data_IF_623633384678
#
_entry.id   IF_623633384678
#
_cell.length_a   1.000
_cell.length_b   1.000
_cell.length_c   1.000
_cell.angle_alpha   90.00
_cell.angle_beta   90.00
_cell.angle_gamma   90.00
#
_symmetry.space_group_name_H-M   'P 1'
#
loop_
_entity.id
_entity.type
_entity.pdbx_description
1 polymer ?
#
# COMPACT_ATOMS: atom_id res chain seq x y z
N UNK A 1 9.97 -13.65 -32.53
CA UNK A 1 8.66 -12.56 -32.43
C UNK A 1 8.81 -12.61 -31.09
N UNK A 2 8.47 -13.28 -29.60
CA UNK A 2 8.17 -13.11 -28.66
C UNK A 2 9.43 -12.21 -27.57
N UNK A 3 10.47 -12.53 -28.04
CA UNK A 3 11.63 -11.72 -27.47
C UNK A 3 11.52 -9.96 -27.79
N UNK A 4 10.86 -9.97 -28.83
CA UNK A 4 11.06 -8.36 -29.55
C UNK A 4 9.50 -8.16 -28.61
N UNK A 5 8.56 -8.82 -28.23
CA UNK A 5 6.91 -7.98 -27.86
C UNK A 5 7.52 -8.02 -26.48
N UNK A 6 8.14 -8.77 -25.58
CA UNK A 6 8.45 -8.79 -23.98
C UNK A 6 9.51 -7.40 -23.66
N UNK A 7 10.22 -7.19 -25.19
CA UNK A 7 11.65 -6.30 -24.96
C UNK A 7 10.46 -4.67 -24.81
N UNK A 8 9.72 -5.02 -26.10
CA UNK A 8 8.63 -3.98 -26.04
C UNK A 8 7.89 -3.23 -25.44
N UNK A 9 7.24 -4.27 -24.24
CA UNK A 9 6.54 -4.17 -23.35
C UNK A 9 7.33 -3.70 -21.73
N UNK A 10 8.22 -4.23 -22.00
CA UNK A 10 9.14 -3.79 -20.59
C UNK A 10 9.48 -2.56 -20.84
N UNK A 11 10.31 -2.32 -22.17
CA UNK A 11 10.63 -0.58 -22.57
C UNK A 11 9.41 0.00 -21.99
N UNK A 12 8.17 -0.26 -23.02
CA UNK A 12 7.51 0.58 -22.63
C UNK A 12 6.73 0.84 -20.81
N UNK A 13 6.76 -0.30 -20.10
CA UNK A 13 6.60 -0.58 -18.86
C UNK A 13 7.33 0.68 -18.29
N UNK A 14 8.66 0.53 -18.19
CA UNK A 14 9.83 1.40 -17.65
C UNK A 14 9.76 3.03 -18.05
N UNK A 15 9.85 3.29 -19.35
CA UNK A 15 9.09 4.56 -19.99
C UNK A 15 8.08 5.21 -19.33
N UNK A 16 6.82 4.77 -19.22
CA UNK A 16 5.56 5.40 -19.03
C UNK A 16 5.97 5.33 -16.99
N UNK A 17 6.69 4.08 -16.30
CA UNK A 17 7.00 4.22 -14.61
C UNK A 17 8.07 5.78 -14.66
N UNK A 18 8.72 5.90 -15.97
CA UNK A 18 10.13 6.68 -15.58
C UNK A 18 9.36 8.06 -15.57
N UNK A 19 8.52 8.55 -16.91
CA UNK A 19 7.87 9.61 -16.99
C UNK A 19 7.05 10.18 -16.01
N UNK A 20 6.19 8.94 -15.20
CA UNK A 20 4.89 8.90 -14.62
C UNK A 20 5.77 9.68 -13.05
N UNK A 21 6.41 8.29 -12.67
CA UNK A 21 7.56 8.92 -11.65
C UNK A 21 8.49 10.02 -11.33
N UNK A 22 8.94 10.46 -12.48
CA UNK A 22 9.46 11.87 -12.48
C UNK A 22 8.64 13.33 -11.84
N UNK A 23 7.18 12.83 -12.54
CA UNK A 23 6.33 14.05 -12.60
C UNK A 23 5.37 13.92 -10.95
N UNK A 24 5.23 13.16 -10.86
CA UNK A 24 4.14 13.01 -9.95
C UNK A 24 4.82 11.59 -8.84
N UNK A 25 6.07 11.17 -7.77
CA UNK A 25 5.67 10.58 -7.58
C UNK A 25 4.48 9.67 -6.42
N UNK A 26 3.69 10.42 -6.18
CA UNK A 26 2.79 10.07 -5.38
C UNK A 26 1.22 9.58 -6.30
N UNK A 27 1.65 8.88 -7.43
CA UNK A 27 1.09 8.14 -7.82
C UNK A 27 0.87 6.47 -7.91
N UNK A 28 -0.18 5.88 -7.03
CA UNK A 28 -0.40 4.07 -7.57
C UNK A 28 -0.18 3.58 -8.62
N UNK A 29 -0.68 4.11 -9.81
CA UNK A 29 0.03 4.32 -11.40
C UNK A 29 1.05 3.72 -11.72
N UNK A 30 2.39 4.31 -10.88
CA UNK A 30 3.90 3.58 -11.07
C UNK A 30 3.89 2.49 -10.68
N UNK A 31 3.25 1.87 -10.10
CA UNK A 31 3.63 0.41 -9.54
C UNK A 31 3.01 -0.40 -10.22
N UNK A 32 1.37 0.31 -11.01
CA UNK A 32 1.23 -0.69 -12.03
C UNK A 32 2.06 -0.59 -13.39
N UNK A 33 2.71 0.45 -13.71
CA UNK A 33 3.89 0.45 -14.88
C UNK A 33 5.19 -0.85 -14.43
N UNK A 34 5.54 -0.50 -13.11
CA UNK A 34 6.64 -1.32 -12.42
C UNK A 34 6.09 -2.92 -12.72
N UNK A 35 5.01 -3.45 -12.47
CA UNK A 35 4.46 -4.82 -12.09
C UNK A 35 4.54 -5.10 -13.69
N UNK A 36 3.89 -4.18 -14.71
CA UNK A 36 3.71 -4.66 -15.89
C UNK A 36 5.35 -4.89 -16.95
N UNK A 37 6.29 -4.34 -16.10
CA UNK A 37 7.45 -4.54 -17.03
C UNK A 37 8.36 -5.69 -16.32
N UNK A 38 7.85 -5.52 -15.24
CA UNK A 38 8.69 -6.91 -13.76
C UNK A 38 7.86 -8.32 -14.63
N UNK A 39 6.23 -7.97 -14.45
CA UNK A 39 5.28 -9.16 -14.96
C UNK A 39 6.24 -10.10 -16.47
N UNK A 40 6.45 -8.96 -17.63
CA UNK A 40 6.71 -9.18 -19.24
C UNK A 40 8.13 -9.67 -18.76
N UNK A 41 9.30 -9.10 -17.65
CA UNK A 41 9.93 -9.51 -17.60
C UNK A 41 10.45 -11.33 -16.96
N UNK A 42 9.68 -11.67 -16.23
CA UNK A 42 9.36 -12.96 -15.43
C UNK A 42 8.83 -13.83 -16.85
N UNK A 43 7.97 -13.25 -17.58
CA UNK A 43 7.12 -14.35 -18.43
C UNK A 43 8.19 -14.88 -19.45
N UNK A 44 9.34 -13.53 -20.06
CA UNK A 44 10.01 -14.15 -20.63
C UNK A 44 11.06 -14.94 -20.19
N UNK A 45 11.51 -14.82 -19.19
CA UNK A 45 13.14 -15.70 -18.66
C UNK A 45 12.25 -16.93 -18.01
N UNK A 46 10.86 -17.16 -18.03
CA UNK A 46 10.33 -18.11 -17.76
C UNK A 46 10.36 -19.55 -18.95
N UNK A 47 9.55 -18.50 -19.57
CA UNK A 47 10.06 -19.32 -21.21
C UNK A 47 11.01 -19.54 -21.78
N UNK A 48 12.22 -18.88 -21.52
CA UNK A 48 13.46 -19.24 -21.61
C UNK A 48 13.95 -20.07 -21.36
N UNK A 49 13.49 -20.07 -20.14
CA UNK A 49 14.03 -21.39 -19.00
C UNK A 49 12.76 -22.79 -19.45
N UNK A 50 11.81 -22.66 -19.79
CA UNK A 50 11.06 -24.08 -20.45
C UNK A 50 11.29 -24.31 -21.54
N UNK A 51 12.35 -23.68 -21.82
CA UNK A 51 12.79 -24.06 -23.83
C UNK A 51 13.63 -24.84 -23.49
N UNK A 52 14.49 -24.46 -22.54
CA UNK A 52 15.72 -25.09 -22.74
C UNK A 52 15.88 -26.52 -21.75
N UNK A 53 14.65 -26.99 -21.00
CA UNK A 53 13.87 -27.97 -20.15
C UNK A 53 13.59 -28.81 -21.66
N UNK A 54 13.38 -28.24 -22.76
CA UNK A 54 12.06 -29.60 -23.24
C UNK A 54 10.96 -29.35 -22.89
N UNK A 55 10.37 -28.82 -22.21
CA UNK A 55 8.78 -28.49 -22.00
C UNK A 55 8.06 -28.04 -23.23
N UNK A 56 7.90 -28.99 -23.91
CA UNK A 56 6.43 -28.58 -24.68
C UNK A 56 5.61 -27.71 -24.60
N UNK A 57 5.38 -26.45 -25.28
CA UNK A 57 3.94 -25.44 -24.74
C UNK A 57 3.41 -25.51 -25.25
N UNK A 58 2.29 -26.11 -24.58
CA UNK A 58 1.05 -26.04 -25.35
C UNK A 58 0.23 -24.56 -24.50
N UNK A 59 0.96 -23.67 -26.38
CA UNK A 59 0.24 -22.51 -26.14
C UNK A 59 0.83 -21.61 -24.51
N UNK A 60 1.09 -20.07 -25.42
CA UNK A 60 1.18 -19.18 -24.79
C UNK A 60 0.68 -18.98 -23.31
N UNK A 61 -0.70 -18.92 -23.43
CA UNK A 61 -1.37 -18.78 -22.41
C UNK A 61 -1.41 -19.33 -21.19
N UNK A 62 -1.29 -20.59 -21.11
CA UNK A 62 -0.71 -20.98 -19.70
C UNK A 62 0.11 -20.74 -18.54
N UNK A 63 1.09 -20.03 -19.26
CA UNK A 63 2.08 -19.07 -18.39
C UNK A 63 1.41 -18.20 -18.04
N UNK A 64 0.86 -17.23 -18.78
CA UNK A 64 -0.17 -16.02 -18.01
C UNK A 64 -1.10 -15.98 -17.56
N UNK A 65 -1.54 -17.52 -17.39
CA UNK A 65 -3.32 -17.67 -16.69
C UNK A 65 -2.13 -18.04 -14.90
N UNK A 66 -1.05 -19.16 -15.29
CA UNK A 66 -0.52 -19.91 -13.90
C UNK A 66 -0.19 -18.73 -13.35
N UNK A 67 1.07 -17.69 -13.29
CA UNK A 67 1.68 -16.51 -12.72
C UNK A 67 0.76 -15.97 -11.81
N UNK A 68 -0.67 -15.60 -11.95
CA UNK A 68 -1.66 -14.84 -10.93
C UNK A 68 -2.15 -15.69 -10.12
N UNK A 69 -2.99 -17.12 -10.39
CA UNK A 69 -3.09 -18.24 -9.82
C UNK A 69 -1.84 -18.27 -8.69
N UNK A 70 -0.76 -19.27 -9.38
CA UNK A 70 0.89 -19.14 -8.09
C UNK A 70 0.70 -17.49 -7.30
N UNK A 71 0.80 -16.79 -7.67
CA UNK A 71 0.52 -15.01 -6.84
C UNK A 71 -0.18 -15.41 -5.98
N UNK A 72 -1.80 -15.57 -5.90
CA UNK A 72 -2.80 -15.62 -5.36
C UNK A 72 -2.67 -16.93 -4.17
N UNK A 73 -2.01 -18.13 -4.66
CA UNK A 73 -1.84 -19.22 -3.59
C UNK A 73 -0.95 -18.31 -2.68
N UNK A 74 0.40 -18.44 -3.36
CA UNK A 74 1.75 -17.41 -2.20
C UNK A 74 0.99 -16.67 -1.00
N UNK A 75 0.47 -15.53 -1.66
CA UNK A 75 -0.28 -14.06 -1.18
C UNK A 75 -1.47 -14.96 -0.35
N UNK A 76 -2.05 -15.71 -0.38
CA UNK A 76 -3.11 -16.65 0.54
C UNK A 76 -2.73 -17.40 1.68
N UNK A 77 -1.43 -17.99 1.30
CA UNK A 77 -0.63 -18.86 2.48
C UNK A 77 -0.26 -17.67 3.40
N UNK A 78 0.59 -16.69 2.76
CA UNK A 78 1.52 -15.51 3.60
C UNK A 78 0.56 -14.71 4.27
N UNK A 79 -0.99 -14.45 3.99
CA UNK A 79 -1.73 -14.21 4.45
C UNK A 79 -2.47 -14.67 5.65
N UNK A 80 -2.64 -15.83 5.51
CA UNK A 80 -2.89 -17.63 6.89
C UNK A 80 -1.79 -16.84 7.37
N UNK A 81 -0.39 -17.19 7.69
CA UNK A 81 0.46 -17.40 8.34
C UNK A 81 0.59 -15.75 9.03
N UNK A 82 0.19 -14.61 8.64
CA UNK A 82 0.46 -13.32 9.08
C UNK A 82 -1.09 -13.29 9.82
N UNK A 83 -2.18 -13.68 9.82
CA UNK A 83 -2.95 -13.45 10.29
C UNK A 83 -3.21 -14.82 11.77
N UNK A 84 -2.18 -16.05 11.49
CA UNK A 84 -2.69 -16.32 12.83
C UNK A 84 -1.38 -15.41 13.53
N UNK A 85 -0.20 -14.64 13.18
CA UNK A 85 0.84 -14.60 14.34
C UNK A 85 -0.66 -13.24 14.78
N UNK A 86 -0.93 -12.15 14.24
CA UNK A 86 -1.57 -11.33 14.56
C UNK A 86 -2.64 -11.83 15.41
N UNK A 87 -3.67 -13.10 15.65
CA UNK A 87 -4.53 -12.88 16.56
C UNK A 87 -4.37 -13.49 17.36
N UNK A 88 -2.67 -14.14 17.85
CA UNK A 88 -2.00 -14.62 18.95
C UNK A 88 -1.40 -14.10 19.47
N UNK A 89 -1.26 -12.80 19.19
CA UNK A 89 -0.23 -11.63 19.34
C UNK A 89 -1.19 -10.12 20.18
N UNK A 90 -1.96 -10.20 19.23
CA UNK A 90 -2.68 -8.55 19.28
C UNK A 90 -4.21 -8.87 19.32
N UNK A 91 -4.77 -10.22 19.80
CA UNK A 91 -6.00 -10.58 20.13
C UNK A 91 -7.11 -10.85 18.92
N UNK A 92 -8.39 -10.73 18.97
CA UNK A 92 -9.47 -11.11 17.87
C UNK A 92 -10.04 -9.99 17.67
N UNK A 93 -9.64 -8.69 17.27
CA UNK A 93 -10.27 -7.87 16.46
C UNK A 93 -10.68 -8.06 15.14
N UNK A 94 -11.67 -7.27 14.90
CA UNK A 94 -11.94 -7.49 12.89
C UNK A 94 -10.60 -7.29 12.10
N UNK A 95 -10.33 -6.22 12.60
CA UNK A 95 -8.98 -5.86 11.95
C UNK A 95 -7.73 -6.82 12.02
N UNK A 96 -7.58 -7.28 13.00
CA UNK A 96 -6.47 -8.56 13.14
C UNK A 96 -6.83 -9.89 12.09
N UNK A 97 -7.89 -9.74 12.29
CA UNK A 97 -8.69 -11.34 11.49
C UNK A 97 -8.48 -10.91 9.89
N UNK A 98 -8.37 -9.87 9.36
CA UNK A 98 -8.65 -9.66 7.87
C UNK A 98 -7.88 -10.14 7.01
N UNK A 99 -6.40 -10.60 7.85
CA UNK A 99 -5.21 -10.91 6.49
C UNK A 99 -5.80 -12.76 6.70
N UNK A 100 -6.73 -12.97 8.01
CA UNK A 100 -6.24 -14.76 7.87
C UNK A 100 -8.09 -14.99 7.20
N UNK A 101 -8.85 -14.08 7.42
CA UNK A 101 -10.48 -14.48 6.76
C UNK A 101 -10.14 -14.51 5.01
N UNK A 102 -9.14 -13.39 4.23
CA UNK A 102 -8.78 -12.86 3.32
C UNK A 102 -7.58 -14.29 2.48
N UNK A 103 -7.14 -14.23 3.40
CA UNK A 103 -6.21 -15.78 2.96
C UNK A 103 -7.33 -16.93 3.31
N UNK A 104 -7.61 -17.28 3.97
CA UNK A 104 -8.53 -18.41 3.80
C UNK A 104 -9.24 -18.47 2.56
N UNK A 105 -10.00 -17.26 2.32
CA UNK A 105 -10.96 -16.89 0.87
C UNK A 105 -9.96 -17.70 -0.42
N UNK A 106 -9.10 -17.41 -0.07
CA UNK A 106 -8.07 -17.21 -1.24
C UNK A 106 -7.85 -18.95 -1.63
N UNK A 107 -7.71 -19.30 -0.56
CA UNK A 107 -7.21 -21.03 -0.38
C UNK A 107 -8.90 -21.78 -0.83
N UNK A 108 -9.66 -21.21 -0.25
CA UNK A 108 -10.75 -22.07 -0.36
C UNK A 108 -11.65 -21.70 -1.97
N UNK A 109 -11.13 -20.67 -2.21
CA UNK A 109 -11.26 -20.10 -3.96
C UNK A 109 -10.78 -21.25 -4.93
N UNK A 110 -9.29 -21.34 -4.26
CA UNK A 110 -8.47 -22.45 -4.76
C UNK A 110 -8.99 -23.22 -4.82
N UNK A 111 -9.39 -24.22 -3.69
CA UNK A 111 -10.09 -26.10 -3.89
C UNK A 111 -11.00 -25.81 -4.33
N UNK A 112 -11.82 -25.01 -4.16
CA UNK A 112 -13.11 -24.91 -5.25
C UNK A 112 -13.10 -24.94 -6.58
N UNK A 113 -12.06 -23.69 -7.38
CA UNK A 113 -11.47 -23.88 -8.89
C UNK A 113 -10.75 -25.14 -9.27
N UNK A 114 -10.22 -26.10 -8.75
CA UNK A 114 -9.17 -26.89 -9.06
C UNK A 114 -10.47 -27.87 -8.97
N UNK A 115 -11.62 -28.31 -8.04
CA UNK A 115 -12.47 -29.65 -7.50
C UNK A 115 -13.68 -28.93 -8.87
N UNK A 116 -13.98 -27.72 -9.45
CA UNK A 116 -15.14 -27.88 -10.48
C UNK A 116 -13.68 -28.02 -11.59
N UNK A 117 -12.57 -27.65 -12.42
CA UNK A 117 -11.97 -27.88 -13.03
C UNK A 117 -12.00 -29.03 -13.55
N UNK A 118 -11.54 -30.42 -12.27
CA UNK A 118 -11.23 -31.67 -12.68
C UNK A 118 -12.46 -32.59 -12.86
N UNK A 119 -13.47 -32.05 -11.83
CA UNK A 119 -14.61 -32.87 -11.77
C UNK A 119 -15.72 -33.27 -12.94
N UNK A 120 -15.96 -31.74 -14.10
CA UNK A 120 -16.95 -31.33 -14.45
C UNK A 120 -17.06 -31.36 -16.43
N UNK A 121 -17.78 -30.78 -16.66
CA UNK A 121 -17.83 -30.92 -17.93
C UNK A 121 -17.34 -29.44 -18.48
N UNK A 122 -17.17 -29.05 -19.65
CA UNK A 122 -16.23 -27.97 -20.39
C UNK A 122 -16.72 -26.51 -19.35
N UNK A 123 -18.44 -26.42 -19.10
CA UNK A 123 -18.78 -25.52 -18.96
C UNK A 123 -18.68 -25.46 -17.14
N UNK A 124 -18.32 -26.31 -16.82
CA UNK A 124 -17.49 -26.13 -15.16
C UNK A 124 -16.35 -26.19 -15.43
N UNK A 125 -15.88 -26.55 -16.05
CA UNK A 125 -14.00 -26.48 -15.69
C UNK A 125 -14.02 -25.03 -16.66
N UNK A 126 -14.45 -24.27 -17.26
CA UNK A 126 -14.41 -22.76 -17.41
C UNK A 126 -14.86 -21.94 -16.38
N UNK A 127 -16.14 -22.48 -15.45
CA UNK A 127 -16.23 -22.12 -14.08
C UNK A 127 -14.90 -21.87 -12.93
N UNK A 128 -14.55 -23.15 -13.18
CA UNK A 128 -13.41 -23.32 -12.18
C UNK A 128 -12.19 -22.62 -12.29
N UNK A 129 -11.75 -22.52 -13.40
CA UNK A 129 -10.90 -21.70 -13.68
C UNK A 129 -11.21 -20.34 -13.62
N UNK A 130 -12.31 -19.75 -13.78
CA UNK A 130 -12.41 -18.49 -13.91
C UNK A 130 -12.07 -17.88 -11.66
N UNK A 131 -13.11 -19.06 -10.99
CA UNK A 131 -12.86 -19.12 -9.49
C UNK A 131 -11.37 -18.51 -9.45
N UNK A 132 -10.65 -19.79 -9.72
CA UNK A 132 -8.92 -19.85 -9.76
C UNK A 132 -8.55 -18.56 -10.04
N UNK A 133 -8.63 -17.93 -11.01
CA UNK A 133 -7.93 -16.60 -11.38
C UNK A 133 -8.88 -15.50 -10.67
N UNK A 134 -9.71 -15.52 -10.68
CA UNK A 134 -10.47 -14.28 -9.69
C UNK A 134 -9.36 -13.81 -8.74
N UNK A 135 -9.77 -14.16 -7.66
CA UNK A 135 -8.45 -14.07 -6.49
C UNK A 135 -6.73 -12.83 -7.44
N UNK A 136 -6.39 -13.18 -8.71
CA UNK A 136 -5.51 -12.75 -8.79
C UNK A 136 -5.36 -11.08 -9.10
N UNK A 137 -6.76 -10.65 -9.67
CA UNK A 137 -6.82 -9.00 -9.94
C UNK A 137 -6.29 -8.68 -8.63
N UNK A 138 -7.22 -8.96 -7.09
CA UNK A 138 -6.85 -8.30 -5.68
C UNK A 138 -5.14 -8.76 -5.62
N UNK A 139 -4.77 -9.61 -5.45
CA UNK A 139 -3.31 -9.81 -5.79
C UNK A 139 -2.21 -9.15 -6.59
N UNK A 140 -2.38 -8.96 -7.93
CA UNK A 140 -2.21 -8.08 -8.90
C UNK A 140 -2.07 -6.80 -8.25
N UNK A 141 -3.29 -6.10 -7.69
CA UNK A 141 -3.17 -4.74 -7.19
C UNK A 141 -2.60 -4.95 -5.97
N UNK A 142 -2.00 -5.62 -4.81
CA UNK A 142 -1.81 -5.36 -3.70
C UNK A 142 -0.37 -5.55 -4.25
N UNK A 143 0.52 -6.37 -5.20
CA UNK A 143 1.47 -6.11 -5.89
C UNK A 143 1.99 -5.05 -6.14
N UNK A 144 1.17 -4.46 -7.40
CA UNK A 144 1.38 -3.23 -7.91
C UNK A 144 1.33 -2.20 -6.84
N UNK A 145 0.52 -2.37 -6.02
CA UNK A 145 0.85 -1.06 -4.42
C UNK A 145 1.69 -1.20 -3.38
N UNK A 146 2.54 -2.85 -3.09
CA UNK A 146 3.56 -2.33 -2.98
C UNK A 146 4.61 -2.44 -3.57
N UNK A 147 4.95 -2.59 -4.77
CA UNK A 147 5.73 -1.48 -5.92
C UNK A 147 5.74 -0.44 -5.81
N UNK A 148 4.71 0.00 -5.87
CA UNK A 148 4.44 1.49 -5.73
C UNK A 148 5.34 2.13 -4.03
N UNK A 149 4.61 2.03 -2.82
CA UNK A 149 5.49 1.93 -1.66
C UNK A 149 6.11 1.97 -1.62
N UNK A 150 7.31 0.81 -2.07
CA UNK A 150 8.50 0.74 -1.79
C UNK A 150 9.24 1.41 -2.61
N UNK A 151 9.12 1.82 -4.20
CA UNK A 151 9.57 2.83 -4.80
C UNK A 151 9.47 4.43 -3.90
N UNK A 152 8.36 4.44 -3.31
CA UNK A 152 7.75 5.84 -2.62
C UNK A 152 8.84 5.94 -1.36
N UNK A 153 9.14 4.93 -0.87
CA UNK A 153 9.84 4.82 0.29
C UNK A 153 11.22 4.99 0.05
N UNK A 154 11.73 4.62 -0.93
CA UNK A 154 13.30 4.59 -1.28
C UNK A 154 13.81 6.27 -2.16
N UNK A 155 12.71 6.93 -2.41
CA UNK A 155 12.82 8.38 -2.92
C UNK A 155 13.72 9.54 -1.99
N UNK A 156 14.09 9.83 -2.48
CA UNK A 156 14.92 10.87 -1.76
C UNK A 156 13.90 12.27 -1.63
N UNK A 157 13.67 12.55 -0.13
CA UNK A 157 12.28 13.17 0.07
C UNK A 157 12.95 15.10 0.28
N UNK A 158 12.17 15.90 -0.73
CA UNK A 158 12.80 17.01 -0.80
C UNK A 158 13.45 17.80 0.43
N UNK A 159 14.47 18.19 0.58
CA UNK A 159 15.43 19.22 1.61
C UNK A 159 14.13 20.07 2.06
N UNK A 160 14.58 20.60 3.51
CA UNK A 160 13.64 22.37 3.57
C UNK A 160 12.29 22.44 3.94
N UNK A 161 11.87 21.30 4.58
CA UNK A 161 10.45 21.73 4.95
C UNK A 161 10.04 23.06 5.47
N UNK A 162 8.69 23.76 5.23
CA UNK A 162 8.55 24.72 5.94
C UNK A 162 7.60 24.47 7.08
N UNK A 163 7.22 23.17 7.34
CA UNK A 163 6.76 23.02 8.88
C UNK A 163 6.83 20.83 8.78
N UNK A 164 7.15 20.46 9.78
CA UNK A 164 6.91 19.43 10.03
C UNK A 164 5.54 18.59 10.02
N UNK A 165 4.64 17.81 9.85
CA UNK A 165 3.23 17.64 10.47
C UNK A 165 3.53 15.74 10.51
N UNK A 166 2.83 15.60 11.84
CA UNK A 166 3.14 14.18 12.76
C UNK A 166 1.76 13.79 13.07
N UNK A 167 1.41 12.89 12.17
CA UNK A 167 0.03 12.41 11.78
C UNK A 167 -0.25 11.21 13.16
N UNK A 168 -1.17 11.44 13.85
CA UNK A 168 -1.63 10.48 15.19
C UNK A 168 -2.10 9.02 14.96
N UNK A 169 -2.59 8.21 16.01
CA UNK A 169 -2.48 6.60 15.48
C UNK A 169 -3.33 6.07 16.96
N UNK A 170 -3.86 7.02 17.52
CA UNK A 170 -4.62 6.16 18.96
C UNK A 170 -4.16 6.95 19.82
N UNK A 171 -4.30 6.52 21.38
CA UNK A 171 -3.68 6.90 22.45
C UNK A 171 -4.20 5.40 22.74
N UNK A 172 -3.32 4.99 23.64
CA UNK A 172 -4.09 3.93 24.98
C UNK A 172 -4.25 3.99 26.19
N UNK A 173 -5.26 3.81 26.74
CA UNK A 173 -5.09 4.00 28.14
C UNK A 173 -4.90 6.05 28.60
N UNK A 174 -4.82 6.45 27.18
CA UNK A 174 -5.04 7.77 27.14
C UNK A 174 -3.48 8.70 27.09
N UNK A 175 -2.47 7.26 27.01
CA UNK A 175 -1.11 7.01 26.76
C UNK A 175 -0.43 7.49 25.17
N UNK A 176 0.87 7.85 25.32
CA UNK A 176 1.25 7.78 23.77
C UNK A 176 2.07 5.99 23.64
N UNK A 177 1.39 5.46 22.54
CA UNK A 177 1.79 3.86 22.47
C UNK A 177 3.08 4.43 21.55
N UNK A 178 3.82 2.99 21.88
CA UNK A 178 5.00 2.87 21.52
C UNK A 178 5.18 3.24 19.57
N UNK A 179 4.55 2.92 19.00
CA UNK A 179 4.57 3.27 17.41
C UNK A 179 4.20 4.98 17.39
N UNK A 180 3.24 5.43 18.03
CA UNK A 180 2.95 7.12 17.92
C UNK A 180 4.73 7.63 18.35
N UNK A 181 4.88 7.44 19.99
CA UNK A 181 6.26 7.74 20.17
C UNK A 181 7.56 7.51 19.39
N UNK A 182 7.32 6.84 18.42
CA UNK A 182 8.64 6.10 17.68
C UNK A 182 8.46 7.36 16.02
N UNK A 183 6.83 7.96 16.03
CA UNK A 183 6.68 8.79 14.85
C UNK A 183 6.84 10.37 15.34
N UNK A 184 7.14 11.11 16.40
CA UNK A 184 7.36 12.21 17.23
C UNK A 184 8.96 12.07 17.40
N UNK A 185 9.58 10.53 17.86
CA UNK A 185 11.52 10.92 17.35
C UNK A 185 11.46 11.25 16.35
N UNK A 186 10.85 10.43 15.15
CA UNK A 186 11.53 10.57 13.50
C UNK A 186 11.21 12.30 13.25
N UNK A 187 10.09 12.40 14.37
CA UNK A 187 9.91 14.24 13.49
C UNK A 187 11.09 14.95 14.38
N UNK A 188 11.49 15.00 15.79
CA UNK A 188 12.23 15.61 16.59
C UNK A 188 13.67 15.35 15.49
N UNK A 189 14.30 14.25 15.72
CA UNK A 189 14.88 13.85 14.71
C UNK A 189 15.16 14.51 13.47
N UNK A 190 14.10 14.94 12.35
CA UNK A 190 14.51 15.21 11.10
C UNK A 190 14.23 16.73 11.41
N UNK A 191 13.96 17.47 12.85
CA UNK A 191 14.16 19.18 13.37
C UNK A 191 15.24 19.58 13.12
N UNK A 192 16.32 18.38 14.35
CA UNK A 192 17.29 18.60 14.67
C UNK A 192 17.93 18.44 13.55
N UNK A 193 18.17 18.01 12.55
CA UNK A 193 19.01 17.98 11.13
C UNK A 193 18.85 19.23 10.69
N UNK A 194 17.58 19.45 10.30
CA UNK A 194 17.09 20.67 10.11
C UNK A 194 17.59 22.36 10.41
N UNK A 195 17.59 22.03 11.79
CA UNK A 195 18.82 22.69 12.97
C UNK A 195 19.94 22.90 12.42
N UNK A 196 20.59 22.27 12.22
CA UNK A 196 22.32 21.93 11.94
C UNK A 196 21.96 22.57 10.50
N UNK A 197 21.38 22.97 10.01
CA UNK A 197 21.22 23.88 8.83
C UNK A 197 20.70 24.90 8.68
N UNK A 198 20.47 25.52 10.01
CA UNK A 198 19.79 26.75 10.69
C UNK A 198 18.65 26.95 10.37
N UNK A 199 17.62 26.33 10.45
CA UNK A 199 16.07 26.21 10.05
C UNK A 199 15.76 25.60 11.13
N UNK A 200 14.27 26.48 11.71
CA UNK A 200 13.70 25.72 12.33
C UNK A 200 12.15 25.54 11.98
N UNK A 201 11.29 24.39 11.42
CA UNK A 201 10.49 24.10 10.89
C UNK A 201 9.59 23.64 12.21
N UNK A 202 8.40 24.25 12.21
CA UNK A 202 7.62 24.03 13.05
C UNK A 202 7.16 22.77 13.03
N UNK A 203 6.60 21.68 14.74
CA UNK A 203 6.13 20.55 14.30
C UNK A 203 4.74 20.74 14.33
N UNK A 204 4.06 20.02 13.78
CA UNK A 204 2.46 20.16 14.00
C UNK A 204 1.96 18.67 14.58
N UNK A 205 2.07 18.23 15.36
CA UNK A 205 0.97 16.82 15.81
C UNK A 205 -0.14 17.32 15.65
N UNK A 206 -0.80 16.53 15.26
CA UNK A 206 -2.13 15.98 14.39
C UNK A 206 -2.84 15.01 14.88
N UNK A 207 -4.45 14.87 15.67
CA UNK A 207 -4.78 14.10 16.13
C UNK A 207 -6.55 14.50 17.01
N UNK A 208 -7.27 14.40 16.25
CA UNK A 208 -8.54 15.04 17.67
C UNK A 208 -8.41 13.99 18.80
N UNK A 209 -9.71 13.57 19.46
CA UNK A 209 -9.72 13.19 20.34
C UNK A 209 -11.08 12.10 19.86
N UNK A 210 -10.55 10.81 20.43
CA UNK A 210 -11.22 9.39 20.13
C UNK A 210 -12.47 9.50 21.39
N UNK A 211 -13.46 9.05 21.36
CA UNK A 211 -14.80 8.97 22.35
C UNK A 211 -14.15 8.63 23.42
N UNK A 212 -13.61 7.34 24.15
CA UNK A 212 -12.71 6.87 24.88
C UNK A 212 -11.62 7.70 25.63
N UNK A 213 -11.44 8.53 24.64
CA UNK A 213 -10.00 9.31 25.18
C UNK A 213 -9.97 10.38 25.95
N UNK A 214 -9.54 10.41 27.25
CA UNK A 214 -9.27 11.53 28.11
C UNK A 214 -8.52 12.84 27.43
N UNK A 215 -8.14 13.17 26.00
CA UNK A 215 -7.61 14.12 25.59
C UNK A 215 -7.34 13.71 24.12
N UNK A 216 -6.80 14.62 23.92
CA UNK A 216 -7.21 14.36 22.04
C UNK A 216 -5.56 14.07 21.68
N UNK A 217 -5.47 13.28 20.66
CA UNK A 217 -3.76 12.65 20.63
C UNK A 217 -3.31 14.07 20.10
N UNK A 218 -3.39 15.13 19.33
CA UNK A 218 -2.98 16.46 19.36
C UNK A 218 -2.08 16.78 20.64
N UNK A 219 -2.75 17.05 21.62
CA UNK A 219 -2.78 17.47 22.94
C UNK A 219 -1.41 16.29 23.65
N UNK A 220 -1.95 15.14 23.29
CA UNK A 220 -1.05 14.30 24.20
C UNK A 220 0.41 14.56 23.41
N UNK A 221 0.64 14.45 21.92
CA UNK A 221 1.92 14.43 21.24
C UNK A 221 2.57 15.31 21.48
N UNK A 222 1.25 16.90 21.84
CA UNK A 222 2.47 18.25 22.04
C UNK A 222 3.19 17.97 23.30
N UNK A 223 2.46 17.22 24.86
CA UNK A 223 3.06 17.14 25.81
C UNK A 223 4.19 16.29 25.79
N UNK A 224 4.18 15.31 24.84
CA UNK A 224 5.60 14.52 24.52
C UNK A 224 6.32 15.22 23.77
N UNK A 225 6.37 16.29 22.90
CA UNK A 225 7.18 17.07 22.65
C UNK A 225 8.03 17.83 23.26
N UNK A 226 7.26 18.70 24.22
CA UNK A 226 7.58 19.82 25.23
C UNK A 226 9.15 18.90 26.24
N UNK A 227 7.85 17.39 26.24
CA UNK A 227 8.70 16.49 27.99
C UNK A 227 10.28 16.37 26.97
N UNK A 228 10.33 16.35 25.75
CA UNK A 228 11.83 16.11 24.79
C UNK A 228 12.37 17.27 24.37
N UNK A 229 11.74 18.39 25.06
CA UNK A 229 12.99 19.77 25.33
C UNK A 229 12.80 20.53 23.82
N UNK A 230 11.45 20.72 23.08
CA UNK A 230 10.67 21.18 22.23
C UNK A 230 10.31 22.56 23.50
N UNK A 231 10.41 23.75 22.15
CA UNK A 231 9.73 24.92 22.63
C UNK A 231 8.78 25.23 22.56
N UNK A 232 7.63 25.54 23.07
CA UNK A 232 5.90 26.20 22.99
C UNK A 232 6.13 26.48 21.69
N UNK A 233 6.67 27.83 21.07
CA UNK A 233 6.25 28.12 20.17
C UNK A 233 6.85 27.49 18.72
N UNK A 234 7.60 26.61 19.32
CA UNK A 234 7.80 25.64 18.06
C UNK A 234 6.88 24.65 17.59
N UNK A 235 6.09 24.25 18.19
CA UNK A 235 4.68 23.49 18.04
C UNK A 235 3.49 24.16 17.70
N UNK A 236 3.05 23.45 16.84
CA UNK A 236 1.53 24.24 16.34
C UNK A 236 0.53 22.72 16.14
N UNK A 237 -0.02 22.64 17.43
CA UNK A 237 -0.93 21.89 17.58
C UNK A 237 -2.64 21.57 17.29
N UNK A 238 -2.66 20.28 16.35
CA UNK A 238 -3.71 20.18 15.93
C UNK A 238 -4.72 18.85 16.42
N UNK A 239 -5.73 19.19 17.20
CA UNK A 239 -6.92 18.58 18.01
C UNK A 239 -7.84 18.01 17.76
N UNK A 240 -8.44 18.54 16.37
CA UNK A 240 -9.84 18.56 16.09
C UNK A 240 -9.92 17.15 15.11
N UNK A 241 -8.92 17.04 14.12
CA UNK A 241 -8.95 15.98 13.00
C UNK A 241 -9.60 14.54 13.60
N UNK A 242 -10.13 13.93 13.15
CA UNK A 242 -11.13 12.26 12.83
C UNK A 242 -10.69 11.29 11.79
N UNK A 243 -9.84 11.95 10.86
CA UNK A 243 -9.39 10.87 9.71
C UNK A 243 -8.23 11.88 9.25
N UNK A 244 -6.93 10.70 8.41
CA UNK A 244 -5.50 11.38 8.03
C UNK A 244 -5.96 12.31 7.21
N UNK A 245 -7.61 12.70 6.11
CA UNK A 245 -7.51 13.42 5.68
C UNK A 245 -7.72 15.09 6.47
N UNK A 246 -8.35 14.75 7.53
CA UNK A 246 -8.94 16.16 8.22
C UNK A 246 -7.57 16.39 9.32
N UNK A 247 -6.72 15.74 9.31
CA UNK A 247 -5.12 16.05 9.92
C UNK A 247 -4.17 16.81 8.79
N UNK A 248 -4.45 16.07 7.98
CA UNK A 248 -3.45 16.78 6.59
C UNK A 248 -4.34 18.19 6.39
N UNK A 249 -5.34 18.50 6.57
CA UNK A 249 -6.39 19.78 5.57
C UNK A 249 -6.48 20.68 6.94
N UNK A 250 -6.77 19.99 8.53
CA UNK A 250 -6.91 21.17 9.80
C UNK A 250 -4.89 22.05 9.96
N UNK A 251 -4.37 20.78 9.66
CA UNK A 251 -2.42 21.12 9.87
C UNK A 251 -2.49 21.95 8.78
N UNK A 252 -2.84 21.96 7.70
CA UNK A 252 -2.82 23.11 6.60
C UNK A 252 -3.11 24.05 7.05
N UNK A 253 -4.60 24.30 7.30
CA UNK A 253 -5.15 25.48 7.79
C UNK A 253 -4.41 26.16 8.94
N UNK A 254 -4.19 25.58 9.79
CA UNK A 254 -3.35 26.57 11.35
C UNK A 254 -2.05 27.01 10.51
N UNK A 255 -1.22 26.24 9.73
CA UNK A 255 -0.10 26.32 9.63
C UNK A 255 -0.09 27.74 8.13
N UNK A 256 -1.07 27.86 7.48
CA UNK A 256 -1.64 29.01 6.71
C UNK A 256 -2.04 30.02 7.29
N UNK A 257 -2.40 30.33 8.76
CA UNK A 257 -3.18 31.07 9.61
C UNK A 257 -2.01 31.42 10.44
N UNK A 258 -0.83 30.89 10.40
CA UNK A 258 0.90 31.05 11.31
C UNK A 258 1.46 32.19 10.37
N UNK A 259 1.14 32.26 9.00
CA UNK A 259 1.57 32.49 7.67
C UNK A 259 2.97 31.60 7.24
N UNK A 260 2.59 30.58 7.21
CA UNK A 260 3.54 29.23 7.38
C UNK A 260 3.06 28.58 5.81
N UNK A 261 3.85 29.10 4.83
CA UNK A 261 3.62 28.49 3.62
C UNK A 261 4.72 27.84 2.73
N UNK A 262 4.27 26.67 1.69
CA UNK A 262 5.21 25.80 1.36
C UNK A 262 5.57 24.26 1.53
N UNK A 263 6.30 23.46 0.93
CA UNK A 263 6.27 22.12 1.07
C UNK A 263 6.42 21.73 2.40
N UNK A 264 5.39 20.79 3.13
CA UNK A 264 5.18 19.93 4.33
C UNK A 264 6.16 18.47 4.20
N UNK A 265 6.63 18.34 5.22
CA UNK A 265 7.33 17.08 5.77
C UNK A 265 6.08 16.03 6.63
N UNK A 266 5.50 15.17 6.16
CA UNK A 266 4.48 14.35 6.70
C UNK A 266 5.14 13.33 7.44
N UNK A 267 5.19 13.28 8.72
CA UNK A 267 5.63 12.26 9.57
C UNK A 267 4.72 10.52 9.94
N UNK A 268 4.42 9.51 9.41
CA UNK A 268 3.66 8.69 9.78
C UNK A 268 4.70 7.29 9.99
N UNK A 269 3.71 5.92 10.34
CA UNK A 269 4.40 4.70 9.87
C UNK A 269 4.49 4.22 8.42
N UNK A 270 5.95 3.31 8.74
CA UNK A 270 6.36 3.22 7.15
C UNK A 270 5.20 2.15 6.46
N UNK A 271 4.28 1.61 6.84
CA UNK A 271 3.13 1.08 6.47
C UNK A 271 1.80 1.94 6.17
N UNK A 272 1.96 3.04 6.80
CA UNK A 272 0.73 3.81 6.05
C UNK A 272 1.20 4.94 5.21
N UNK A 273 2.77 4.97 4.71
CA UNK A 273 3.19 6.12 3.81
C UNK A 273 2.36 6.05 2.62
N UNK A 274 2.34 5.37 1.87
CA UNK A 274 1.89 5.27 0.55
C UNK A 274 0.67 5.44 0.53
N UNK A 275 -0.47 5.25 1.81
CA UNK A 275 -1.93 6.00 1.51
C UNK A 275 -1.94 7.15 1.55
N UNK A 276 -0.78 7.68 2.84
CA UNK A 276 -0.92 9.47 3.19
C UNK A 276 -0.66 10.42 2.24
N UNK A 277 0.65 9.69 1.16
CA UNK A 277 1.28 10.28 0.46
C UNK A 277 0.00 10.34 -1.00
N UNK A 278 -0.38 9.40 -1.33
CA UNK A 278 -1.82 9.36 -1.98
C UNK A 278 -3.38 10.65 -1.23
N UNK A 279 -3.47 10.36 -0.49
CA UNK A 279 -4.38 11.34 0.70
C UNK A 279 -3.22 12.88 0.06
N UNK A 280 -2.68 13.19 0.67
CA UNK A 280 -1.60 14.52 0.09
C UNK A 280 -1.62 14.79 -1.16
N UNK A 281 -1.59 14.05 -2.33
CA UNK A 281 -1.88 14.14 -3.43
C UNK A 281 -3.10 14.60 -3.87
N UNK A 282 -4.15 13.93 -3.28
CA UNK A 282 -5.97 14.08 -3.30
C UNK A 282 -6.32 15.51 -3.19
N UNK A 283 -5.52 15.85 -2.52
CA UNK A 283 -6.06 17.33 -1.34
C UNK A 283 -5.14 18.44 -1.88
N UNK A 284 -4.51 18.40 -3.12
CA UNK A 284 -3.58 19.09 -3.53
C UNK A 284 -2.34 19.71 -2.78
N UNK A 285 -1.73 18.67 -1.22
CA UNK A 285 -1.45 18.99 -0.50
C UNK A 285 0.25 19.23 -0.93
N UNK A 286 1.45 20.39 -1.12
CA UNK A 286 2.73 19.90 -1.18
C UNK A 286 3.82 19.37 -0.03
N UNK A 287 3.82 18.19 -0.46
CA UNK A 287 4.11 17.44 0.84
C UNK A 287 4.70 16.47 0.30
N UNK A 288 5.96 15.86 1.19
CA UNK A 288 6.60 14.36 1.40
C UNK A 288 6.32 13.96 2.26
N UNK A 289 6.02 12.17 2.16
CA UNK A 289 5.78 12.01 3.44
C UNK A 289 7.09 10.82 3.69
N UNK A 290 7.15 10.60 5.24
CA UNK A 290 8.35 9.55 5.67
C UNK A 290 7.64 8.64 6.51
N UNK A 291 8.22 7.81 6.67
CA UNK A 291 7.82 6.75 7.65
C UNK A 291 8.70 6.39 8.51
N UNK A 292 8.10 6.46 10.21
CA UNK A 292 8.84 5.57 11.26
C UNK A 292 8.95 4.29 11.30
N UNK A 293 9.73 3.85 11.89
CA UNK A 293 10.31 2.55 12.19
C UNK A 293 9.37 2.08 12.63
N UNK A 294 8.44 0.32 12.41
CA UNK A 294 7.27 -0.46 12.73
C UNK A 294 8.09 -2.06 12.70
N UNK A 295 7.23 -2.31 14.10
CA UNK A 295 7.71 -3.97 13.82
C UNK A 295 7.00 -4.41 13.22
N UNK A 296 8.27 -5.46 12.51
CA UNK A 296 8.04 -6.15 11.34
C UNK A 296 6.94 -6.97 11.33
N UNK A 297 6.53 -7.72 12.30
CA UNK A 297 5.55 -8.72 12.44
C UNK A 297 4.18 -8.10 12.25
N UNK A 298 3.87 -6.80 12.41
CA UNK A 298 3.06 -5.99 12.72
C UNK A 298 2.42 -5.46 10.71
N UNK A 299 3.54 -5.48 10.30
CA UNK A 299 3.73 -4.23 9.11
C UNK A 299 2.64 -5.18 8.31
N UNK A 300 2.71 -6.49 7.96
CA UNK A 300 1.70 -7.20 6.20
C UNK A 300 0.17 -7.36 7.07
N UNK A 301 -0.23 -7.05 8.33
CA UNK A 301 -1.59 -6.81 8.24
C UNK A 301 -1.83 -5.45 8.42
N UNK A 302 -1.00 -4.17 8.83
CA UNK A 302 -1.38 -2.92 9.17
C UNK A 302 -1.25 -2.38 7.74
N UNK A 303 -0.49 -2.90 6.56
CA UNK A 303 0.02 -2.75 5.29
C UNK A 303 -1.50 -3.46 4.32
N UNK A 304 -1.82 -4.39 4.72
CA UNK A 304 -3.51 -4.94 4.45
C UNK A 304 -4.10 -4.13 4.64
N UNK A 305 -4.62 -3.43 5.70
CA UNK A 305 -5.30 -2.36 5.94
C UNK A 305 -5.65 -1.22 5.06
N UNK A 306 -4.32 -1.13 4.96
CA UNK A 306 -4.28 0.05 3.78
C UNK A 306 -4.07 0.05 3.01
N UNK A 307 -3.99 -0.74 2.55
CA UNK A 307 -4.29 -1.41 0.73
C UNK A 307 -6.05 -1.67 0.55
N UNK A 308 -6.38 -2.19 1.82
CA UNK A 308 -8.18 -2.05 1.37
C UNK A 308 -8.88 -0.86 1.52
N UNK A 309 -8.49 0.43 2.80
CA UNK A 309 -8.50 1.17 2.23
C UNK A 309 -8.26 2.38 1.06
N UNK A 310 -7.27 1.95 0.65
CA UNK A 310 -7.25 2.24 -0.52
C UNK A 310 -7.68 2.32 -2.08
N UNK A 311 -8.25 0.75 -2.27
CA UNK A 311 -9.14 0.25 -3.20
C UNK A 311 -10.44 1.06 -2.75
N UNK A 312 -11.09 1.54 -1.46
CA UNK A 312 -12.52 2.11 -1.85
C UNK A 312 -12.37 3.73 -2.20
N UNK A 313 -11.08 4.08 -2.39
CA UNK A 313 -11.19 5.74 -2.88
C UNK A 313 -11.96 5.52 -3.86
N UNK A 314 -11.95 4.31 -5.23
CA UNK A 314 -11.94 4.28 -6.64
C UNK A 314 -13.09 3.20 -6.24
N UNK A 315 -13.97 2.69 -6.19
CA UNK A 315 -14.84 1.42 -5.63
C UNK A 315 -15.10 0.92 -7.66
N UNK A 316 -15.66 1.53 -7.88
CA UNK A 316 -16.13 1.77 -9.45
C UNK A 316 -14.86 1.39 -10.42
N UNK A 317 -13.60 1.75 -10.24
CA UNK A 317 -12.89 1.35 -10.89
C UNK A 317 -12.33 0.33 -10.77
N UNK A 318 -12.32 0.03 -9.76
CA UNK A 318 -12.29 -1.29 -9.48
C UNK A 318 -13.15 -2.20 -9.01
N UNK A 319 -14.61 -2.37 -9.34
CA UNK A 319 -15.31 -2.97 -10.20
C UNK A 319 -15.36 -3.45 -11.38
N UNK A 320 -15.07 -2.34 -12.15
CA UNK A 320 -15.04 -2.36 -13.33
C UNK A 320 -13.47 -3.03 -13.86
N UNK A 321 -12.78 -2.73 -13.28
CA UNK A 321 -11.19 -3.95 -13.35
C UNK A 321 -11.52 -5.25 -13.06
N UNK A 322 -12.21 -5.39 -11.66
CA UNK A 322 -12.60 -7.03 -11.33
C UNK A 322 -13.10 -7.84 -12.47
N UNK A 323 -14.42 -6.85 -13.13
CA UNK A 323 -15.02 -7.47 -14.27
C UNK A 323 -14.58 -7.67 -15.47
N UNK A 324 -13.69 -6.58 -15.64
CA UNK A 324 -12.53 -7.00 -17.02
C UNK A 324 -11.89 -7.87 -17.03
N UNK A 325 -11.29 -8.22 -15.61
CA UNK A 325 -10.54 -9.33 -15.49
C UNK A 325 -11.24 -10.83 -15.84
N UNK A 326 -12.19 -10.92 -14.73
CA UNK A 326 -13.01 -11.88 -15.10
C UNK A 326 -13.69 -12.45 -16.15
N UNK A 327 -13.88 -11.59 -17.68
CA UNK A 327 -14.07 -11.70 -18.46
C UNK A 327 -13.05 -12.08 -19.34
N UNK A 328 -11.79 -11.14 -19.64
CA UNK A 328 -10.43 -11.69 -19.91
C UNK A 328 -10.20 -13.28 -19.65
N UNK A 329 -10.46 -13.53 -18.39
CA UNK A 329 -10.05 -14.78 -17.58
C UNK A 329 -11.36 -15.79 -18.15
N UNK A 330 -11.92 -15.75 -18.69
CA UNK A 330 -13.14 -16.49 -18.93
C UNK A 330 -13.33 -16.64 -20.69
N UNK A 331 -12.85 -15.92 -21.42
CA UNK A 331 -12.67 -15.99 -22.70
C UNK A 331 -11.54 -16.70 -22.80
N UNK A 332 -10.19 -16.06 -22.19
CA UNK A 332 -9.08 -17.15 -22.81
C UNK A 332 -9.16 -18.40 -22.17
N UNK A 333 -9.48 -18.61 -20.80
CA UNK A 333 -9.80 -20.45 -20.68
C UNK A 333 -11.09 -21.01 -21.57
N UNK A 334 -12.03 -20.48 -22.04
CA UNK A 334 -12.72 -21.30 -22.95
C UNK A 334 -11.69 -21.35 -24.51
N UNK A 335 -11.21 -20.20 -24.89
CA UNK A 335 -10.48 -20.53 -25.95
C UNK A 335 -9.67 -21.32 -25.90
N UNK A 336 -8.86 -21.72 -24.96
CA UNK A 336 -7.82 -22.82 -24.80
C UNK A 336 -8.62 -24.54 -24.31
N UNK A 337 -9.88 -24.19 -24.07
CA UNK A 337 -10.39 -25.48 -23.64
C UNK A 337 -11.17 -26.17 -24.94
N UNK A 338 -11.13 -25.35 -25.59
CA UNK A 338 -12.64 -25.13 -26.48
C UNK A 338 -11.68 -25.26 -28.32
N UNK A 339 -11.00 -25.10 -28.03
CA UNK A 339 -9.67 -25.32 -29.36
C UNK A 339 -9.00 -26.64 -29.13
#
# INVERSE_FOLDING_TARGET
MRLLVHAAIIALGLVLYAVSSRTEPRRWRNGVFLLVAVWSAVDLVAGEVADRLGVERHEDGVVLLALPWLSAVVLGLLLLVNGLRMVRREGRSLSNLLSLLLGLGMIVATVIGVTLFLSGPTTVAVIGIVILLLPGYPALSLVSYVLYCLDYLRRRKRPTPAAIVVLGSGLVDGRIPRLLARRLDAAIALRRVEELHGRRPPLVPSGGQGEDEPTSEGAAMTAYLLERGLDEHDVVTEDEATSTEENLLLSRALLEEAGITGHLRVITSGYHVGRAALICRRLGIDADVSGARTAWYFVPSAFLREFVAVLTYHPWVNAVGLTVWAAVSAVLTYAVIAG
#
